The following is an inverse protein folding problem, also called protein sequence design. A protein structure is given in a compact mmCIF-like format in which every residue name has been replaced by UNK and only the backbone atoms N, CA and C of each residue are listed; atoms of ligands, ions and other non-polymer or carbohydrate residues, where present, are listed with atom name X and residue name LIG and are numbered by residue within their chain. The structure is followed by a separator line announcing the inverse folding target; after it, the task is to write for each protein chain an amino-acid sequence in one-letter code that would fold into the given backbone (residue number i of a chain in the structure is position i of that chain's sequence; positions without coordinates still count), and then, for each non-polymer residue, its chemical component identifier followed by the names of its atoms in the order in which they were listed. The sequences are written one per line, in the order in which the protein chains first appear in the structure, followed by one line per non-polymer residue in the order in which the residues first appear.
data_IF_586781948693
#
_entry.id   IF_586781948693
#
_cell.length_a   1.000
_cell.length_b   1.000
_cell.length_c   1.000
_cell.angle_alpha   90.00
_cell.angle_beta   90.00
_cell.angle_gamma   90.00
#
_symmetry.space_group_name_H-M   'P 1'
#
loop_
_entity.id
_entity.type
_entity.pdbx_description
1 polymer ?
#
# COMPACT_ATOMS: atom_id res chain seq x y z
N UNK A 1 20.38 -1.75 0.70
CA UNK A 1 18.97 -1.91 1.33
C UNK A 1 19.38 -2.76 2.23
N UNK A 2 18.31 -2.08 3.51
CA UNK A 2 18.60 -3.23 4.83
C UNK A 2 18.31 -4.44 5.12
N UNK A 3 18.87 -5.28 5.18
CA UNK A 3 19.11 -6.97 5.40
C UNK A 3 18.43 -6.94 6.90
N UNK A 4 17.43 -8.10 6.85
CA UNK A 4 17.11 -8.49 8.38
C UNK A 4 17.58 -8.65 9.19
N UNK A 5 18.84 -9.29 9.15
CA UNK A 5 19.99 -9.12 10.11
C UNK A 5 21.04 -7.52 10.43
N UNK A 6 20.71 -6.98 9.96
CA UNK A 6 21.37 -5.48 10.06
C UNK A 6 20.39 -4.73 10.85
N UNK A 7 18.90 -4.98 10.66
CA UNK A 7 18.26 -4.71 11.85
C UNK A 7 17.94 -5.38 12.87
N UNK A 8 18.45 -6.79 13.25
CA UNK A 8 18.62 -7.59 13.99
C UNK A 8 20.05 -7.14 14.78
N UNK A 9 21.21 -6.68 14.15
CA UNK A 9 22.55 -6.40 14.54
C UNK A 9 22.11 -4.56 15.55
N UNK A 10 21.48 -3.77 14.49
CA UNK A 10 21.86 -2.32 14.90
C UNK A 10 20.01 -1.94 16.22
N UNK A 11 18.95 -2.72 15.84
CA UNK A 11 17.84 -2.27 16.68
C UNK A 11 17.35 -3.49 17.69
N UNK A 12 18.06 -4.88 17.54
CA UNK A 12 17.59 -5.91 17.48
C UNK A 12 15.92 -6.00 17.40
N UNK A 13 14.67 -5.88 17.79
CA UNK A 13 13.39 -6.22 17.16
C UNK A 13 12.69 -4.92 17.55
N UNK A 14 12.64 -4.22 16.44
CA UNK A 14 11.83 -2.87 16.47
C UNK A 14 10.44 -3.44 16.70
N UNK A 15 9.83 -2.56 17.85
CA UNK A 15 8.70 -2.91 18.27
C UNK A 15 7.83 -1.72 18.26
N UNK A 16 8.37 -1.00 18.75
CA UNK A 16 7.87 0.73 18.35
C UNK A 16 8.26 1.91 17.39
N UNK A 17 7.22 2.89 17.23
CA UNK A 17 7.45 3.78 16.44
C UNK A 17 9.17 4.73 16.83
N UNK A 18 10.42 4.35 16.22
CA UNK A 18 11.38 4.80 16.16
C UNK A 18 11.66 6.48 15.28
N UNK A 19 12.31 7.17 15.77
CA UNK A 19 12.74 8.61 15.19
C UNK A 19 13.92 7.86 13.73
N UNK A 20 13.51 8.04 12.53
CA UNK A 20 14.41 7.92 11.50
C UNK A 20 16.25 8.39 11.87
N UNK A 21 16.94 7.54 11.42
CA UNK A 21 18.87 7.33 11.69
C UNK A 21 18.66 8.30 11.11
N UNK A 22 20.07 9.30 11.39
CA UNK A 22 20.77 10.21 11.18
C UNK A 22 21.62 10.38 9.88
N UNK A 23 22.18 8.55 9.96
CA UNK A 23 23.15 8.30 9.27
C UNK A 23 22.52 7.65 7.78
N UNK A 24 23.77 7.49 6.98
CA UNK A 24 23.54 6.71 5.80
C UNK A 24 22.93 5.56 6.27
N UNK A 25 23.66 4.94 7.12
CA UNK A 25 23.72 3.14 7.50
C UNK A 25 22.19 2.59 7.94
N UNK A 26 21.79 3.32 8.16
CA UNK A 26 20.77 3.68 9.14
C UNK A 26 19.15 4.39 8.54
N UNK A 27 19.48 5.13 7.51
CA UNK A 27 18.56 5.96 6.86
C UNK A 27 18.94 6.84 5.55
N UNK A 28 18.16 5.84 4.35
CA UNK A 28 18.22 7.04 3.19
C UNK A 28 18.06 8.01 2.65
N UNK A 29 16.49 8.11 3.07
CA UNK A 29 15.29 9.13 3.05
C UNK A 29 15.12 9.91 4.25
N UNK A 30 15.32 11.45 3.83
CA UNK A 30 14.63 12.37 4.80
C UNK A 30 15.50 11.59 6.61
N UNK A 31 16.68 11.29 6.56
CA UNK A 31 17.88 11.18 7.76
C UNK A 31 17.39 12.09 8.46
N UNK A 32 17.13 11.52 10.08
CA UNK A 32 17.00 12.23 11.38
C UNK A 32 15.22 13.06 11.40
N UNK A 33 14.41 12.69 10.87
CA UNK A 33 12.77 12.77 10.29
C UNK A 33 12.36 11.96 11.93
N UNK A 34 11.93 13.11 12.49
CA UNK A 34 10.99 12.46 13.84
C UNK A 34 10.28 10.96 13.82
N UNK A 35 10.18 10.60 15.33
CA UNK A 35 9.24 9.58 15.36
C UNK A 35 7.72 9.61 15.21
N UNK A 36 7.39 8.83 13.63
CA UNK A 36 6.24 9.23 13.13
C UNK A 36 6.00 9.60 12.24
N UNK A 37 7.44 10.28 11.35
CA UNK A 37 6.94 11.23 10.28
C UNK A 37 6.80 9.92 8.84
N UNK A 38 5.74 10.19 8.62
CA UNK A 38 5.54 9.14 7.51
C UNK A 38 5.96 9.34 5.88
N UNK A 39 6.10 8.43 5.32
CA UNK A 39 7.00 8.05 3.88
C UNK A 39 5.95 8.77 2.87
N UNK A 40 6.37 8.41 1.29
CA UNK A 40 5.77 8.87 0.10
C UNK A 40 4.19 7.74 0.61
N UNK A 41 4.62 6.26 0.98
CA UNK A 41 3.09 5.93 1.36
C UNK A 41 2.21 6.00 1.43
N UNK A 42 2.71 7.09 2.48
CA UNK A 42 1.08 7.62 3.65
C UNK A 42 0.57 8.62 2.47
N UNK A 43 1.41 9.44 2.04
CA UNK A 43 1.29 10.75 1.61
C UNK A 43 0.76 10.41 0.50
N UNK A 44 0.78 9.30 -0.58
CA UNK A 44 0.10 9.06 -1.93
C UNK A 44 -0.90 8.17 -1.96
N UNK A 45 -1.19 7.76 -0.55
CA UNK A 45 -2.64 7.03 -0.03
C UNK A 45 -3.64 8.24 0.32
N UNK A 46 -2.87 9.60 1.35
CA UNK A 46 -3.83 10.67 1.60
C UNK A 46 -4.00 11.17 0.44
N UNK A 47 -3.91 11.61 -0.46
CA UNK A 47 -4.17 11.96 -2.12
C UNK A 47 -5.42 11.38 -2.34
N UNK A 48 -5.41 9.78 -2.45
CA UNK A 48 -6.53 8.58 -2.88
C UNK A 48 -7.58 8.97 -1.97
N UNK A 49 -7.53 9.25 -0.76
CA UNK A 49 -8.18 9.34 0.29
C UNK A 49 -8.82 10.61 -0.28
N UNK A 50 -8.44 11.82 -0.10
CA UNK A 50 -8.78 12.54 -0.86
C UNK A 50 -9.89 12.82 -2.23
N UNK A 51 -9.25 12.09 -2.96
CA UNK A 51 -10.37 12.12 -4.13
C UNK A 51 -11.58 11.34 -3.97
N UNK A 52 -10.96 9.89 -3.16
CA UNK A 52 -12.42 9.13 -3.01
C UNK A 52 -13.71 10.06 -2.01
N UNK A 53 -13.03 11.43 -1.05
CA UNK A 53 -13.73 12.15 -0.49
C UNK A 53 -14.42 13.13 -1.42
N UNK A 54 -13.61 13.63 -2.24
CA UNK A 54 -14.46 14.77 -2.68
C UNK A 54 -15.54 14.07 -3.99
N UNK A 55 -14.77 12.70 -4.41
CA UNK A 55 -16.18 12.05 -5.35
C UNK A 55 -17.48 11.75 -4.63
N UNK A 56 -17.16 11.45 -3.24
CA UNK A 56 -18.19 10.79 -2.30
C UNK A 56 -18.35 9.31 -2.66
N UNK A 57 -17.18 8.60 -3.20
CA UNK A 57 -17.40 7.08 -3.14
C UNK A 57 -16.15 7.02 -4.28
N UNK A 58 -16.36 5.81 -5.33
CA UNK A 58 -15.69 5.26 -6.62
C UNK A 58 -14.89 6.29 -7.25
N UNK A 59 -13.63 5.84 -7.46
CA UNK A 59 -12.59 6.91 -8.09
C UNK A 59 -12.05 6.67 -9.45
N UNK A 60 -12.39 7.10 -10.07
CA UNK A 60 -11.00 7.32 -11.76
C UNK A 60 -9.70 7.17 -11.67
N UNK A 61 -8.88 7.17 -12.49
CA UNK A 61 -7.58 7.43 -12.69
C UNK A 61 -7.58 8.81 -12.91
N UNK A 62 -8.42 9.68 -13.68
CA UNK A 62 -8.78 11.27 -13.90
C UNK A 62 -8.99 11.97 -12.12
N UNK A 63 -9.54 11.29 -11.60
CA UNK A 63 -10.09 11.88 -10.13
C UNK A 63 -9.05 12.26 -8.83
N UNK A 64 -8.50 10.58 -8.95
CA UNK A 64 -7.08 10.82 -8.29
C UNK A 64 -5.61 11.80 -9.03
N UNK A 65 -5.67 12.00 -10.31
CA UNK A 65 -4.70 12.71 -10.86
C UNK A 65 -4.62 14.47 -10.61
N UNK A 66 -6.58 14.27 -10.46
CA UNK A 66 -6.94 15.94 -10.13
C UNK A 66 -6.38 15.99 -8.71
N UNK A 67 -6.47 15.63 -7.82
CA UNK A 67 -6.09 15.63 -6.49
C UNK A 67 -4.35 15.77 -6.44
N UNK A 68 -3.66 15.33 -7.60
CA UNK A 68 -2.30 15.54 -7.39
C UNK A 68 -1.73 16.83 -7.96
N UNK A 69 -2.74 17.38 -8.81
CA UNK A 69 -2.63 18.94 -9.35
C UNK A 69 -2.96 19.45 -7.90
N UNK A 70 -3.70 19.66 -7.32
CA UNK A 70 -4.29 20.36 -6.26
C UNK A 70 -3.18 20.10 -4.95
N UNK A 71 -2.84 19.18 -4.40
CA UNK A 71 -2.63 18.93 -2.88
C UNK A 71 -1.19 18.21 -2.73
N UNK A 72 -0.32 17.71 -3.92
CA UNK A 72 0.29 16.85 -4.11
C UNK A 72 1.86 17.84 -3.71
N UNK A 73 2.34 17.75 -2.79
CA UNK A 73 3.63 18.08 -1.84
C UNK A 73 4.49 16.84 -1.15
N UNK A 74 5.97 16.88 -1.26
CA UNK A 74 7.05 16.38 -0.96
C UNK A 74 7.52 15.40 -1.87
N UNK A 75 8.49 14.71 -1.04
CA UNK A 75 9.05 13.46 -2.06
C UNK A 75 7.84 12.48 -2.22
N UNK A 76 8.47 11.79 -3.44
CA UNK A 76 7.85 10.65 -3.97
C UNK A 76 8.60 9.50 -4.93
N UNK A 77 8.41 8.42 -5.01
CA UNK A 77 9.13 7.21 -5.86
C UNK A 77 8.98 7.90 -7.20
N UNK A 78 10.01 7.72 -7.76
CA UNK A 78 10.70 7.71 -8.99
C UNK A 78 9.10 7.46 -10.13
N UNK A 79 8.46 6.40 -10.02
CA UNK A 79 7.26 5.90 -11.40
C UNK A 79 6.22 6.76 -10.98
N UNK A 80 6.02 7.15 -9.64
CA UNK A 80 4.81 8.49 -9.07
C UNK A 80 5.07 9.62 -9.74
N UNK A 81 6.51 10.14 -9.71
CA UNK A 81 7.04 11.60 -10.39
C UNK A 81 6.79 11.29 -11.87
N UNK A 82 7.23 10.00 -12.33
CA UNK A 82 7.37 10.51 -13.80
C UNK A 82 5.94 10.30 -14.18
N UNK A 83 4.74 9.69 -13.61
CA UNK A 83 3.62 10.17 -13.81
C UNK A 83 2.86 11.28 -13.98
N UNK A 84 3.54 11.99 -12.68
CA UNK A 84 3.24 13.31 -12.81
C UNK A 84 3.84 14.11 -13.54
N UNK A 85 4.92 13.69 -14.44
CA UNK A 85 5.30 14.53 -15.51
C UNK A 85 5.11 14.42 -16.50
N UNK A 86 4.46 13.18 -16.66
CA UNK A 86 3.59 12.76 -18.09
C UNK A 86 2.31 13.01 -18.13
N UNK A 87 1.42 13.39 -17.20
CA UNK A 87 0.08 13.93 -17.10
C UNK A 87 -0.09 15.43 -16.99
N UNK A 88 0.95 16.29 -16.32
CA UNK A 88 0.96 17.51 -16.21
C UNK A 88 1.96 18.59 -17.00
N UNK A 89 3.03 17.75 -17.62
CA UNK A 89 4.29 18.21 -18.41
C UNK A 89 3.95 18.10 -20.09
N UNK A 90 2.99 16.42 -20.06
CA UNK A 90 3.45 16.02 -21.43
C UNK A 90 1.70 15.65 -21.65
N UNK A 91 0.65 16.03 -20.95
CA UNK A 91 -0.67 16.06 -21.54
C UNK A 91 -1.03 14.56 -22.03
N UNK A 92 -0.24 13.32 -21.30
CA UNK A 92 -0.62 12.23 -21.05
C UNK A 92 -2.05 12.20 -20.10
N UNK A 93 -2.78 11.08 -21.25
CA UNK A 93 -4.12 11.04 -20.23
C UNK A 93 -3.66 10.33 -19.25
N UNK A 94 -4.18 11.11 -17.53
CA UNK A 94 -4.38 9.71 -16.38
C UNK A 94 -4.14 8.16 -16.58
N UNK A 95 -5.27 7.47 -17.61
CA UNK A 95 -5.55 6.32 -17.73
C UNK A 95 -3.78 5.40 -18.14
N UNK A 96 -3.60 5.93 -19.03
CA UNK A 96 -2.36 5.55 -19.86
C UNK A 96 -1.00 6.28 -19.50
N UNK A 97 -1.16 7.15 -17.99
CA UNK A 97 0.50 7.33 -17.47
C UNK A 97 1.21 6.60 -17.23
N UNK A 98 0.71 5.53 -16.90
CA UNK A 98 1.61 4.53 -15.76
C UNK A 98 2.31 3.35 -17.17
N UNK A 99 1.95 3.66 -18.52
CA UNK A 99 2.69 2.68 -20.04
C UNK A 99 4.07 3.32 -19.87
N UNK A 100 4.90 2.12 -19.82
CA UNK A 100 6.50 2.59 -20.05
C UNK A 100 6.99 3.05 -18.78
N UNK A 101 5.92 2.69 -17.70
CA UNK A 101 6.66 3.30 -16.30
C UNK A 101 7.51 2.04 -15.67
N UNK A 102 8.03 2.58 -14.57
CA UNK A 102 8.96 1.48 -14.04
C UNK A 102 8.04 0.52 -13.26
N UNK A 103 8.12 -0.62 -13.09
CA UNK A 103 7.08 -1.59 -12.47
C UNK A 103 7.42 -1.48 -10.86
N UNK A 104 6.49 -0.82 -9.82
CA UNK A 104 7.22 -0.69 -8.38
C UNK A 104 5.99 -1.19 -7.94
N UNK A 105 6.22 -1.26 -6.48
CA UNK A 105 4.63 -1.77 -5.57
C UNK A 105 4.42 0.14 -4.94
N UNK A 106 4.71 1.31 -5.77
CA UNK A 106 3.95 2.69 -5.61
C UNK A 106 2.42 2.56 -5.62
N UNK A 107 1.54 1.94 -6.35
CA UNK A 107 0.23 1.84 -6.31
C UNK A 107 -0.52 1.01 -5.42
N UNK A 108 0.30 -0.20 -5.08
CA UNK A 108 -0.05 -1.27 -4.26
C UNK A 108 -0.05 -0.47 -2.59
N UNK A 109 0.91 -0.17 -2.52
CA UNK A 109 1.02 0.70 -1.16
C UNK A 109 0.16 2.08 -1.10
N UNK A 110 -0.61 2.41 -1.97
CA UNK A 110 -1.80 3.08 -1.90
C UNK A 110 -3.15 3.18 -1.94
N UNK A 111 -2.86 1.97 -2.75
CA UNK A 111 -4.68 1.29 -2.67
C UNK A 111 -5.85 1.21 -1.69
N UNK A 112 -5.62 0.82 -0.17
CA UNK A 112 -6.19 0.29 0.37
C UNK A 112 -6.96 1.37 0.33
N UNK A 113 -7.75 2.30 0.39
CA UNK A 113 -8.75 3.12 0.20
C UNK A 113 -9.36 3.11 -0.84
N UNK A 114 -9.59 2.12 -2.15
CA UNK A 114 -10.24 1.61 -3.26
C UNK A 114 -11.02 0.34 -2.30
N UNK A 115 -10.08 -0.53 -1.72
CA UNK A 115 -10.80 -2.02 -1.08
C UNK A 115 -11.38 -1.29 -0.27
N UNK A 116 -11.79 -0.23 0.60
CA UNK A 116 -12.35 0.29 1.93
C UNK A 116 -14.17 0.51 1.17
N UNK A 117 -13.69 1.45 -0.31
CA UNK A 117 -15.22 1.86 -0.69
C UNK A 117 -15.65 0.94 -1.06
N UNK A 118 -14.67 -0.51 -1.10
CA UNK A 118 -15.51 -1.53 -2.16
C UNK A 118 -16.02 -3.19 -0.88
N UNK A 119 -15.76 -2.55 0.50
CA UNK A 119 -15.77 -3.21 1.24
C UNK A 119 -17.00 -4.64 1.10
N UNK A 120 -16.78 -5.06 1.16
CA UNK A 120 -16.99 -6.64 1.18
C UNK A 120 -17.06 -6.94 -0.26
N UNK A 121 -16.74 -6.57 -1.66
CA UNK A 121 -16.53 -6.77 -3.00
C UNK A 121 -15.37 -6.63 -3.49
N UNK A 122 -14.50 -7.69 -3.27
CA UNK A 122 -13.40 -7.95 -3.59
C UNK A 122 -12.98 -7.99 -5.17
N UNK A 123 -14.14 -8.20 -5.79
CA UNK A 123 -13.85 -8.61 -7.50
C UNK A 123 -14.07 -6.61 -7.65
N UNK A 124 -14.85 -5.95 -7.04
CA UNK A 124 -15.55 -4.83 -8.04
C UNK A 124 -14.06 -3.71 -7.20
N UNK A 125 -13.63 -3.82 -6.37
CA UNK A 125 -12.15 -3.50 -5.50
C UNK A 125 -10.74 -3.71 -6.78
N UNK A 126 -10.85 -4.97 -6.67
CA UNK A 126 -10.13 -5.10 -8.28
C UNK A 126 -10.35 -4.95 -9.33
N UNK A 127 -11.29 -4.12 -9.84
CA UNK A 127 -11.42 -3.49 -10.98
C UNK A 127 -11.52 -1.90 -11.10
N UNK A 128 -11.84 -1.36 -9.89
CA UNK A 128 -11.73 -0.12 -9.50
C UNK A 128 -10.50 0.11 -9.36
N UNK A 129 -9.39 -0.49 -8.35
CA UNK A 129 -8.14 -0.15 -8.41
C UNK A 129 -7.14 -0.45 -9.89
N UNK A 130 -7.81 -1.42 -10.57
CA UNK A 130 -6.96 -1.54 -11.91
C UNK A 130 -7.44 -0.19 -12.75
N UNK A 131 -8.18 0.63 -12.50
CA UNK A 131 -8.51 1.68 -13.49
C UNK A 131 -7.72 2.79 -12.37
N UNK A 132 -7.95 3.07 -11.29
CA UNK A 132 -6.73 3.82 -10.32
C UNK A 132 -5.42 3.44 -10.83
N UNK A 133 -5.02 2.08 -10.24
CA UNK A 133 -3.75 2.21 -10.80
C UNK A 133 -3.09 2.53 -12.27
N UNK A 134 -4.08 2.65 -13.14
CA UNK A 134 -3.37 2.89 -14.75
C UNK A 134 -3.07 4.19 -14.99
N UNK A 135 -2.71 4.98 -13.42
CA UNK A 135 -2.26 6.74 -13.28
C UNK A 135 -0.15 6.46 -13.34
N UNK A 136 -0.19 5.36 -13.05
CA UNK A 136 1.17 5.02 -12.27
C UNK A 136 2.01 3.93 -13.11
N UNK A 137 1.09 2.69 -13.19
CA UNK A 137 1.57 1.68 -13.17
C UNK A 137 0.86 0.81 -14.47
N UNK A 138 1.92 -0.31 -15.09
CA UNK A 138 1.09 -1.12 -16.23
C UNK A 138 1.42 -2.47 -15.53
N UNK A 139 1.19 -3.90 -16.91
CA UNK A 139 1.47 -4.86 -16.34
C UNK A 139 1.33 -5.57 -14.85
N UNK A 140 2.31 -6.01 -14.55
CA UNK A 140 2.35 -7.16 -13.17
C UNK A 140 1.84 -6.01 -11.76
N UNK A 141 2.39 -4.56 -12.00
CA UNK A 141 2.46 -3.61 -10.59
C UNK A 141 1.14 -3.52 -11.01
N UNK A 142 0.33 -3.22 -11.85
CA UNK A 142 -0.84 -2.94 -11.63
C UNK A 142 -1.26 -3.64 -11.16
N UNK A 143 -1.63 -5.13 -11.22
CA UNK A 143 -2.63 -6.49 -10.87
C UNK A 143 -1.96 -6.64 -9.58
N UNK A 144 -0.51 -6.33 -8.88
CA UNK A 144 -0.68 -5.96 -7.72
C UNK A 144 -1.00 -4.81 -6.88
N UNK A 145 -1.49 -3.95 -7.04
CA UNK A 145 -2.38 -3.13 -6.62
C UNK A 145 -3.87 -3.46 -6.95
N UNK A 146 -4.44 -4.61 -7.50
CA UNK A 146 -5.44 -5.23 -7.93
C UNK A 146 -5.96 -6.19 -6.85
N UNK A 147 -4.80 -7.07 -6.37
CA UNK A 147 -4.91 -7.91 -5.28
C UNK A 147 -5.07 -7.18 -4.01
N UNK A 148 -4.22 -6.39 -3.85
CA UNK A 148 -4.18 -5.26 -2.16
C UNK A 148 -6.01 -5.20 -2.35
N UNK A 149 -5.74 -4.47 -3.21
CA UNK A 149 -7.43 -3.78 -3.24
C UNK A 149 -8.62 -4.63 -2.79
N UNK A 150 -8.60 -6.13 -3.59
CA UNK A 150 -9.50 -7.18 -2.94
C UNK A 150 -8.99 -7.87 -2.23
N UNK A 151 -7.33 -7.74 -1.30
CA UNK A 151 -7.34 -8.29 0.15
C UNK A 151 -7.61 -7.27 1.21
N UNK A 152 -8.18 -6.19 0.76
CA UNK A 152 -8.61 -5.03 1.67
C UNK A 152 -9.86 -4.81 1.70
N UNK A 153 -10.52 -5.21 0.79
CA UNK A 153 -12.11 -5.63 0.79
C UNK A 153 -12.66 -6.94 0.91
N UNK A 154 -11.79 -8.02 1.36
CA UNK A 154 -11.80 -9.21 1.28
C UNK A 154 -11.98 -8.93 3.15
N UNK A 155 -10.61 -8.67 3.45
CA UNK A 155 -10.28 -8.67 4.90
C UNK A 155 -11.39 -7.65 5.97
N UNK A 156 -12.65 -6.90 5.26
CA UNK A 156 -13.74 -6.96 5.94
C UNK A 156 -14.54 -7.54 6.30
N UNK A 157 -14.54 -8.93 5.77
CA UNK A 157 -15.32 -9.71 6.53
C UNK A 157 -14.12 -10.88 6.98
N UNK A 158 -14.81 -11.78 8.29
CA UNK A 158 -13.80 -12.02 9.20
C UNK A 158 -13.12 -13.36 8.92
N UNK A 159 -13.16 -13.86 7.98
CA UNK A 159 -12.46 -15.51 7.42
C UNK A 159 -11.14 -15.30 6.47
N UNK A 160 -10.64 -14.39 5.82
CA UNK A 160 -9.64 -14.59 5.10
C UNK A 160 -8.23 -15.26 5.24
N UNK A 161 -7.80 -16.41 4.49
CA UNK A 161 -6.39 -17.39 4.81
C UNK A 161 -5.48 -17.34 3.30
N UNK A 162 -4.52 -17.74 3.89
CA UNK A 162 -2.61 -17.93 3.22
C UNK A 162 -2.35 -19.50 3.70
N UNK A 163 -2.02 -19.66 2.43
CA UNK A 163 -1.66 -21.35 2.55
C UNK A 163 -0.24 -21.62 2.01
N UNK A 164 1.09 -20.77 2.13
CA UNK A 164 2.64 -20.58 2.44
C UNK A 164 2.60 -19.95 4.00
N UNK A 165 1.75 -19.65 4.37
CA UNK A 165 2.47 -19.33 5.79
C UNK A 165 1.92 -20.94 6.93
N UNK A 166 0.47 -21.71 6.20
CA UNK A 166 0.83 -22.70 7.03
C UNK A 166 1.78 -23.62 7.21
N UNK A 167 2.49 -23.58 5.99
CA UNK A 167 3.41 -25.04 5.68
C UNK A 167 5.24 -24.77 6.44
N UNK A 168 5.31 -23.54 6.88
CA UNK A 168 6.33 -23.13 7.55
C UNK A 168 6.29 -22.88 9.60
N UNK A 169 5.22 -22.04 8.84
CA UNK A 169 4.78 -22.06 10.78
C UNK A 169 5.40 -21.33 12.03
N UNK A 170 6.56 -21.06 11.64
CA UNK A 170 6.99 -19.41 12.45
C UNK A 170 7.46 -18.75 11.43
N UNK A 171 7.81 -17.27 12.60
CA UNK A 171 8.11 -16.26 11.22
C UNK A 171 9.64 -16.26 10.96
N UNK A 172 10.09 -16.80 11.56
CA UNK A 172 12.31 -16.63 11.32
C UNK A 172 12.15 -17.86 10.53
N UNK A 173 12.03 -18.82 10.63
CA UNK A 173 11.42 -19.87 9.08
C UNK A 173 11.22 -19.57 8.06
N UNK A 174 10.15 -18.97 8.27
CA UNK A 174 9.95 -18.58 6.95
C UNK A 174 10.55 -16.97 6.26
N UNK A 175 11.02 -16.00 6.80
CA UNK A 175 11.68 -14.97 6.66
C UNK A 175 13.33 -15.94 5.96
N UNK A 176 13.82 -16.27 6.53
CA UNK A 176 14.66 -17.64 6.18
C UNK A 176 14.90 -17.52 5.05
N UNK A 177 13.55 -18.59 4.71
CA UNK A 177 13.45 -19.43 3.64
C UNK A 177 12.97 -18.46 2.47
N UNK A 178 12.09 -17.55 2.64
CA UNK A 178 12.10 -16.22 1.49
C UNK A 178 13.08 -15.41 1.07
N UNK A 179 14.10 -15.33 2.01
CA UNK A 179 15.58 -14.67 1.48
C UNK A 179 16.47 -15.67 0.38
N UNK A 180 16.42 -16.91 0.83
CA UNK A 180 17.17 -18.19 0.21
C UNK A 180 16.37 -18.50 -1.40
N UNK A 181 15.30 -18.38 -1.10
CA UNK A 181 14.32 -18.62 -2.19
C UNK A 181 13.18 -17.78 -3.43
N UNK A 182 13.17 -16.68 -2.98
CA UNK A 182 11.79 -16.17 -3.25
C UNK A 182 12.34 -14.73 -3.58
N UNK A 183 13.54 -14.20 -3.60
CA UNK A 183 14.37 -12.82 -3.51
C UNK A 183 14.43 -12.43 -5.16
N UNK A 184 14.12 -11.75 -5.74
CA UNK A 184 14.61 -11.87 -7.51
C UNK A 184 15.80 -10.90 -7.61
N UNK A 185 16.49 -11.78 -8.39
CA UNK A 185 17.76 -10.77 -8.77
C UNK A 185 17.62 -9.95 -10.11
N UNK A 186 18.37 -8.98 -9.35
CA UNK A 186 18.36 -7.45 -10.69
C UNK A 186 19.69 -7.95 -11.64
N UNK A 187 19.31 -8.01 -12.69
CA UNK A 187 17.30 -7.02 -13.71
C UNK A 187 16.55 -8.09 -14.06
N UNK A 188 15.63 -7.98 -14.08
CA UNK A 188 14.34 -9.34 -14.04
C UNK A 188 14.08 -9.49 -16.06
N UNK A 189 14.87 -8.49 -16.82
CA UNK A 189 14.72 -9.17 -17.95
C UNK A 189 15.44 -8.05 -18.69
N UNK A 190 16.36 -9.12 -19.71
CA UNK A 190 17.21 -8.83 -20.81
C UNK A 190 17.68 -6.89 -20.66
N UNK A 191 17.31 -5.92 -20.08
CA UNK A 191 18.85 -4.62 -20.42
C UNK A 191 19.93 -4.72 -19.65
N UNK A 192 20.77 -5.13 -20.97
CA UNK A 192 22.04 -4.76 -20.56
C UNK A 192 22.16 -3.56 -20.54
N UNK A 193 22.79 -3.54 -19.28
CA UNK A 193 23.85 -1.70 -18.96
C UNK A 193 23.58 -1.73 -17.44
N UNK A 194 24.94 -1.08 -17.07
CA UNK A 194 25.25 -0.87 -15.55
C UNK A 194 24.70 -2.01 -14.74
N UNK A 195 25.78 -3.19 -14.62
CA UNK A 195 25.34 -4.20 -13.42
C UNK A 195 26.03 -3.42 -12.31
N UNK A 196 24.58 -3.56 -11.38
CA UNK A 196 25.16 -2.62 -10.09
C UNK A 196 25.65 -3.93 -9.42
N UNK A 197 26.36 -3.50 -8.32
CA UNK A 197 27.07 -4.43 -7.50
C UNK A 197 26.33 -5.63 -7.31
N UNK A 198 27.49 -6.58 -7.07
CA UNK A 198 26.66 -8.37 -6.76
C UNK A 198 25.50 -8.01 -5.58
N UNK A 199 24.71 -8.27 -5.09
CA UNK A 199 23.40 -8.14 -4.41
C UNK A 199 23.02 -7.21 -4.47
N UNK A 200 22.61 -6.18 -5.07
CA UNK A 200 21.52 -5.61 -5.80
C UNK A 200 20.03 -6.07 -6.37
N UNK A 201 19.35 -6.25 -5.02
CA UNK A 201 18.16 -6.18 -5.75
C UNK A 201 17.10 -5.33 -5.60
N UNK A 202 16.08 -5.53 -6.29
CA UNK A 202 15.01 -3.65 -6.67
C UNK A 202 14.80 -3.81 -5.21
N UNK A 203 14.30 -2.49 -5.06
CA UNK A 203 13.45 -1.88 -3.37
C UNK A 203 12.17 -1.92 -3.50
N UNK A 204 11.46 -1.36 -4.82
CA UNK A 204 10.11 -1.61 -4.84
C UNK A 204 9.47 -2.74 -5.92
N UNK A 205 9.52 -3.81 -5.27
CA UNK A 205 9.43 -5.01 -6.12
C UNK A 205 7.69 -6.13 -5.69
N UNK A 206 6.78 -5.16 -6.47
CA UNK A 206 5.28 -6.16 -6.01
C UNK A 206 5.36 -7.41 -6.30
N UNK A 207 6.42 -8.55 -7.06
CA UNK A 207 6.19 -9.93 -7.03
C UNK A 207 6.82 -10.02 -5.92
N UNK A 208 7.60 -9.35 -4.67
CA UNK A 208 8.36 -10.00 -3.63
C UNK A 208 7.36 -9.28 -2.57
N UNK A 209 7.07 -8.00 -2.63
CA UNK A 209 5.97 -7.60 -1.58
C UNK A 209 5.25 -7.76 -1.07
N UNK A 210 3.98 -8.80 -2.18
CA UNK A 210 2.57 -8.83 -2.14
C UNK A 210 2.62 -10.30 -1.70
N UNK A 211 3.27 -11.28 -2.11
CA UNK A 211 3.74 -12.72 -1.42
C UNK A 211 4.22 -12.73 -0.59
N UNK A 212 5.42 -11.59 0.34
CA UNK A 212 5.98 -12.01 1.46
C UNK A 212 4.91 -10.96 2.59
N UNK A 213 3.53 -10.17 2.30
CA UNK A 213 2.84 -9.36 2.86
C UNK A 213 1.49 -10.49 3.23
N UNK A 214 1.61 -11.70 2.34
CA UNK A 214 0.15 -12.52 2.48
C UNK A 214 0.85 -13.54 3.54
N UNK A 215 1.93 -13.71 3.66
CA UNK A 215 2.69 -14.85 4.00
C UNK A 215 2.96 -14.34 5.60
N UNK A 216 3.14 -12.59 5.97
CA UNK A 216 3.01 -12.21 6.93
C UNK A 216 1.94 -12.22 7.90
N UNK A 217 0.95 -11.82 7.23
CA UNK A 217 -0.72 -11.91 7.45
C UNK A 217 -1.03 -13.07 8.28
N UNK A 218 -0.73 -14.17 7.31
CA UNK A 218 -1.48 -15.60 8.53
C UNK A 218 -0.09 -15.60 9.55
N UNK A 219 0.54 -15.32 9.16
CA UNK A 219 1.98 -15.56 10.54
C UNK A 219 1.46 -15.29 11.61
N UNK A 220 1.22 -13.51 11.38
CA UNK A 220 0.96 -13.16 12.55
C UNK A 220 -0.93 -12.95 12.63
N UNK A 221 -1.60 -14.85 12.39
CA UNK A 221 -2.66 -14.49 12.62
C UNK A 221 -3.80 -13.28 12.60
N UNK A 222 -3.66 -12.75 11.23
CA UNK A 222 -4.72 -11.39 10.88
C UNK A 222 -4.60 -10.26 11.62
N UNK A 223 -3.12 -10.31 13.35
CA UNK A 223 -3.45 -9.52 14.37
C UNK A 223 -2.16 -8.41 13.70
N UNK A 224 -3.02 -6.95 13.81
CA UNK A 224 -2.58 -5.77 14.14
C UNK A 224 -0.88 -5.70 14.17
N UNK A 225 -0.45 -5.76 15.16
CA UNK A 225 0.61 -5.47 16.21
C UNK A 225 1.72 -6.80 15.59
N UNK A 226 1.46 -7.73 15.85
CA UNK A 226 2.31 -9.12 15.40
C UNK A 226 2.60 -8.83 13.55
N UNK A 227 1.73 -8.48 12.76
CA UNK A 227 2.27 -8.49 11.78
C UNK A 227 2.88 -7.37 11.24
N UNK A 228 2.51 -6.04 11.89
CA UNK A 228 3.33 -5.08 12.00
C UNK A 228 5.04 -5.60 12.52
N UNK A 229 5.29 -5.69 13.55
CA UNK A 229 6.66 -6.17 13.63
C UNK A 229 7.29 -7.20 12.84
N UNK A 230 6.59 -7.96 12.52
CA UNK A 230 7.27 -9.19 11.46
C UNK A 230 7.17 -8.08 9.99
N UNK A 231 6.43 -7.02 9.42
CA UNK A 231 7.15 -6.42 8.48
C UNK A 231 8.20 -5.54 8.69
N UNK A 232 8.22 -4.66 10.07
CA UNK A 232 9.56 -3.93 9.92
C UNK A 232 10.26 -4.43 10.11
N UNK A 233 10.62 -5.40 10.59
CA UNK A 233 11.74 -6.85 10.90
C UNK A 233 11.96 -7.43 9.72
N UNK A 234 11.14 -7.65 8.19
CA UNK A 234 11.47 -7.76 7.25
C UNK A 234 12.90 -7.66 7.16
N UNK A 235 13.17 -6.33 6.95
CA UNK A 235 14.15 -5.71 6.29
C UNK A 235 13.21 -5.75 4.74
N UNK A 236 14.14 -5.27 3.21
CA UNK A 236 14.06 -4.71 2.53
C UNK A 236 13.00 -3.41 1.92
N UNK A 237 12.11 -3.65 1.96
CA UNK A 237 11.19 -2.34 1.49
C UNK A 237 10.23 -2.28 2.91
N UNK A 238 10.45 -2.09 4.01
CA UNK A 238 9.42 -2.39 5.60
C UNK A 238 9.18 -1.93 5.72
N UNK A 239 9.10 -0.23 4.81
CA UNK A 239 7.92 0.80 4.93
C UNK A 239 7.02 0.10 4.13
N UNK A 240 7.22 0.28 3.01
CA UNK A 240 5.81 -0.20 2.42
C UNK A 240 5.44 -1.92 2.43
N UNK A 241 6.33 -2.47 3.17
CA UNK A 241 5.25 -4.13 3.37
C UNK A 241 4.85 -3.84 4.40
N UNK A 242 5.05 -3.19 5.31
CA UNK A 242 4.44 -2.84 6.89
C UNK A 242 3.05 -1.89 6.19
N UNK A 243 3.21 -1.18 5.56
CA UNK A 243 2.45 -0.21 5.07
C UNK A 243 0.89 -0.78 4.34
N UNK A 244 1.76 -2.26 3.19
CA UNK A 244 0.10 -2.78 2.77
C UNK A 244 -0.52 -3.86 3.85
N UNK A 245 0.44 -4.43 4.45
CA UNK A 245 0.04 -5.47 5.50
C UNK A 245 -0.71 -4.77 6.82
N UNK A 246 -0.40 -3.40 7.30
CA UNK A 246 -0.95 -2.82 7.97
C UNK A 246 -2.47 -2.76 7.84
N UNK A 247 -2.90 -2.19 6.63
CA UNK A 247 -4.09 -2.03 5.82
C UNK A 247 -4.58 -3.08 5.66
N UNK A 248 -4.09 -4.08 5.68
CA UNK A 248 -5.42 -5.37 5.27
C UNK A 248 -5.58 -5.75 6.94
N UNK A 249 -4.39 -5.93 7.87
CA UNK A 249 -4.70 -6.12 8.84
C UNK A 249 -5.07 -4.81 9.97
N UNK A 250 -5.43 -4.06 9.42
CA UNK A 250 -6.06 -3.56 10.23
C UNK A 250 -7.73 -3.17 9.89
N UNK A 251 -7.90 -3.74 8.85
CA UNK A 251 -9.32 -3.37 7.84
C UNK A 251 -9.78 -4.98 8.87
N UNK A 252 -9.37 -5.94 9.36
CA UNK A 252 -9.60 -7.03 9.74
C UNK A 252 -9.79 -7.05 11.33
N UNK A 253 -8.82 -6.52 12.20
CA UNK A 253 -8.94 -6.45 13.40
C UNK A 253 -9.43 -4.99 13.93
N UNK A 254 -9.77 -3.96 12.97
CA UNK A 254 -10.09 -2.62 13.17
C UNK A 254 -9.11 -1.71 14.15
N UNK A 255 -9.76 -0.57 14.72
CA UNK A 255 -8.77 -0.05 14.99
C UNK A 255 -8.15 0.31 16.41
N UNK A 256 -9.23 -0.45 17.26
CA UNK A 256 -8.91 -0.98 18.42
C UNK A 256 -7.52 -1.78 18.60
N UNK A 257 -7.38 -2.44 17.70
CA UNK A 257 -6.20 -3.41 17.58
C UNK A 257 -4.96 -2.87 17.59
N UNK A 258 -4.98 -1.96 17.06
CA UNK A 258 -3.79 -0.74 16.64
C UNK A 258 -3.02 -0.03 17.87
N UNK A 259 -2.05 0.26 18.77
CA UNK A 259 -1.68 0.92 19.70
C UNK A 259 -1.83 2.09 19.96
N UNK A 260 -2.76 2.47 20.85
CA UNK A 260 -2.95 4.07 20.30
C UNK A 260 -1.50 4.79 20.63
N UNK A 261 -0.41 4.98 20.98
CA UNK A 261 0.89 5.43 21.18
C UNK A 261 1.52 5.42 19.82
N UNK A 262 0.78 4.80 19.00
CA UNK A 262 1.54 4.94 17.51
C UNK A 262 0.74 5.62 16.87
N UNK A 263 -0.78 5.77 17.14
CA UNK A 263 -2.06 6.30 16.08
C UNK A 263 -1.31 7.67 17.11
N UNK A 264 -1.10 8.20 17.83
CA UNK A 264 -0.88 9.38 18.61
C UNK A 264 -0.05 10.06 18.15
N UNK A 265 1.71 8.96 18.25
CA UNK A 265 2.92 9.54 17.32
C UNK A 265 3.13 9.89 15.77
N UNK A 266 2.17 9.00 15.36
CA UNK A 266 2.19 9.25 14.19
C UNK A 266 1.03 10.55 13.32
N UNK A 267 0.28 10.72 14.17
CA UNK A 267 -0.72 12.23 14.19
C UNK A 267 -0.19 13.75 14.66
N UNK A 268 0.74 13.21 15.56
CA UNK A 268 1.47 14.72 15.91
C UNK A 268 2.98 14.78 15.22
N UNK A 269 3.53 14.17 14.13
CA UNK A 269 4.30 14.49 13.19
C UNK A 269 4.20 14.42 12.26
N UNK A 270 2.70 14.91 11.87
CA UNK A 270 1.96 14.70 10.14
C UNK A 270 1.36 16.02 10.26
N UNK A 271 0.81 16.32 8.65
CA UNK A 271 -0.29 17.55 9.00
C UNK A 271 -1.71 16.47 8.67
N UNK A 272 -1.74 15.48 8.06
CA UNK A 272 -2.97 15.23 7.61
C UNK A 272 -3.48 13.73 8.72
N UNK A 273 -4.25 14.23 9.19
CA UNK A 273 -4.47 13.64 10.81
C UNK A 273 -5.70 11.72 10.08
N UNK A 274 -4.87 11.12 10.12
CA UNK A 274 -5.76 9.79 9.70
C UNK A 274 -6.94 9.40 9.98
N UNK A 275 -7.66 9.90 11.17
CA UNK A 275 -8.74 9.36 11.87
C UNK A 275 -10.02 10.38 10.80
N UNK A 276 -9.77 11.81 10.35
CA UNK A 276 -10.33 12.62 9.64
C UNK A 276 -10.27 11.76 8.53
N UNK A 277 -9.28 11.39 7.74
CA UNK A 277 -9.76 10.60 6.47
C UNK A 277 -10.74 9.25 6.74
N UNK A 278 -10.58 8.57 7.93
CA UNK A 278 -10.93 7.29 8.01
C UNK A 278 -12.73 7.89 8.33
N UNK A 279 -13.03 9.41 9.06
CA UNK A 279 -14.32 9.23 8.90
C UNK A 279 -14.94 9.74 7.32
N UNK A 280 -14.00 10.63 6.73
CA UNK A 280 -14.11 10.94 5.73
C UNK A 280 -14.57 9.57 4.09
N UNK A 281 -13.60 8.53 4.51
CA UNK A 281 -13.78 7.18 4.14
C UNK A 281 -14.93 6.80 4.33
N UNK A 282 -15.18 6.13 5.74
CA UNK A 282 -16.72 6.18 6.16
C UNK A 282 -17.96 6.25 4.89
N UNK A 283 -18.15 7.99 5.41
CA UNK A 283 -19.16 8.51 4.93
C UNK A 283 -19.00 8.38 3.40
N UNK A 284 -17.87 8.60 2.24
CA UNK A 284 -18.26 7.65 0.88
C UNK A 284 -18.84 6.41 0.60
N UNK A 285 -18.15 5.84 1.23
CA UNK A 285 -18.67 4.43 1.80
C UNK A 285 -20.39 4.01 1.85
N UNK A 286 -20.87 5.09 2.90
CA UNK A 286 -22.22 5.35 2.71
C UNK A 286 -22.50 5.66 1.98
N UNK A 287 -22.42 7.21 1.15
CA UNK A 287 -22.64 7.60 0.55
C UNK A 287 -23.07 6.86 -1.38
N UNK A 288 -22.32 5.89 -1.45
CA UNK A 288 -21.71 4.92 -2.45
C UNK A 288 -22.83 4.25 -2.20
N UNK A 289 -23.51 3.14 -1.18
CA UNK A 289 -24.11 2.26 -0.74
C UNK A 289 -25.92 3.37 -1.11
N UNK A 290 -26.14 3.94 -0.20
CA UNK A 290 -27.30 4.89 -0.76
C UNK A 290 -27.50 5.26 -2.02
N UNK A 291 -26.36 5.79 -3.23
CA UNK A 291 -26.90 5.63 -4.28
C UNK A 291 -26.82 4.37 -4.87
N UNK A 292 -26.36 3.22 -4.53
CA UNK A 292 -26.35 1.97 -5.42
C UNK A 292 -28.43 1.73 -5.34
N UNK A 293 -28.34 1.91 -4.31
CA UNK A 293 -29.58 1.55 -3.63
C UNK A 293 -30.80 2.15 -4.10
N UNK A 294 -30.43 3.21 -4.85
CA UNK A 294 -31.22 4.21 -5.56
C UNK A 294 -31.19 3.57 -6.97
N UNK A 295 -30.15 3.68 -7.46
CA UNK A 295 -30.13 2.80 -8.73
C UNK A 295 -30.47 1.60 -8.77
N UNK A 296 -31.13 0.84 -7.87
CA UNK A 296 -31.78 0.18 -7.97
C UNK A 296 -32.99 -0.37 -7.85
N UNK A 297 -33.48 0.56 -7.33
CA UNK A 297 -35.33 1.06 -7.10
C UNK A 297 -35.76 1.43 -8.68
N UNK A 298 -34.71 2.58 -8.96
CA UNK A 298 -35.14 2.89 -10.09
C UNK A 298 -35.19 1.48 -11.88
N UNK A 299 -34.10 0.79 -11.32
CA UNK A 299 -34.19 -0.22 -12.02
C UNK A 299 -35.71 -0.88 -11.96
N UNK A 300 -35.42 -1.34 -10.62
CA UNK A 300 -36.85 -2.18 -9.96
C UNK A 300 -38.00 -0.90 -10.80
N UNK A 301 -38.28 -0.22 -10.75
CA UNK A 301 -39.22 0.47 -11.18
C UNK A 301 -39.54 0.43 -12.63
N UNK A 302 -38.37 0.18 -13.43
CA UNK A 302 -38.69 0.52 -15.12
C UNK A 302 -38.86 -1.47 -15.42
N UNK A 303 -38.67 -2.38 -14.08
CA UNK A 303 -39.03 -3.45 -14.47
C UNK A 303 -40.43 -3.67 -14.26
N UNK A 304 -41.12 -3.21 -13.10
CA UNK A 304 -42.22 -3.20 -13.14
C UNK A 304 -42.68 -3.96 -11.37
N UNK A 305 -41.40 -4.09 -10.88
CA UNK A 305 -41.03 -4.63 -9.46
C UNK A 305 -41.50 -3.65 -8.48
#
# INVERSE_FOLDING_TARGET
MMHYRHIETVFGTVQTVLPRGAAATTARFEPGAPAGQVTDDTRLRNLLCSAIIRAGGRVTADDWASTWLTDMDGWFFTPVVNAYHKVFMKDASPREAGRGSMGSNSTAMSIAPVGLVNACDPRQAALDAYNVAGLVHEGYARDAACAVAAAVAEATRPDATVALARSTGRYEDFRQAYYETKLLPWPQNGLHGSKPAEGFYDTAEPRETIPAMFALFALGDGRFKPCLVYAVNFGRDADTLASILGSVSGALCGARDIPNEWIERVEANNPVRQRTLADGLLAAVRHEFEASQARQRELGTLLGQ
#
